data_IF_807000068336
#
_entry.id   IF_807000068336
#
_cell.length_a   1.000
_cell.length_b   1.000
_cell.length_c   1.000
_cell.angle_alpha   90.00
_cell.angle_beta   90.00
_cell.angle_gamma   90.00
#
_symmetry.space_group_name_H-M   'P 1'
#
loop_
_entity.id
_entity.type
_entity.pdbx_description
1 polymer ?
#
# COMPACT_ATOMS: atom_id res chain seq x y z
N UNK A 1 41.84 14.38 14.57
CA UNK A 1 41.64 15.18 14.52
C UNK A 1 41.08 15.06 12.83
N UNK A 2 40.00 14.97 12.22
CA UNK A 2 39.08 15.61 11.41
C UNK A 2 38.24 14.60 10.98
N UNK A 3 37.10 15.22 11.24
CA UNK A 3 35.51 14.40 11.61
C UNK A 3 34.96 14.81 10.27
N UNK A 4 34.06 13.94 9.86
CA UNK A 4 33.72 14.17 7.93
C UNK A 4 32.38 14.82 8.66
N UNK A 5 32.34 15.81 8.29
CA UNK A 5 30.85 16.38 8.28
C UNK A 5 29.60 16.13 7.37
N UNK A 6 28.67 15.83 8.51
CA UNK A 6 27.20 14.94 8.11
C UNK A 6 26.31 16.01 7.40
N UNK A 7 26.70 17.20 6.62
CA UNK A 7 26.08 18.14 6.34
C UNK A 7 25.37 18.39 5.03
N UNK A 8 25.96 17.39 4.07
CA UNK A 8 25.65 17.48 3.13
C UNK A 8 24.26 16.96 1.95
N UNK A 9 23.28 16.69 2.49
CA UNK A 9 22.32 15.37 2.18
C UNK A 9 20.58 16.20 2.73
N UNK A 10 20.77 16.40 3.33
CA UNK A 10 19.36 17.18 3.07
C UNK A 10 18.53 18.20 2.43
N UNK A 11 18.35 18.16 1.50
CA UNK A 11 17.78 19.25 0.72
C UNK A 11 16.57 18.55 -0.33
N UNK A 12 15.51 18.03 0.88
CA UNK A 12 14.12 17.26 -0.18
C UNK A 12 12.97 17.03 0.45
N UNK A 13 11.97 17.54 0.98
CA UNK A 13 10.57 17.24 1.24
C UNK A 13 10.32 17.15 2.65
N UNK A 14 9.51 17.31 3.61
CA UNK A 14 8.72 16.73 4.53
C UNK A 14 8.88 17.84 5.85
N UNK A 15 8.09 17.59 6.60
CA UNK A 15 8.13 18.66 7.75
C UNK A 15 9.66 18.70 8.56
N UNK A 16 10.09 19.71 8.64
CA UNK A 16 11.52 19.76 9.01
C UNK A 16 12.17 18.73 9.87
N UNK A 17 13.07 17.81 9.12
CA UNK A 17 14.04 16.85 10.16
C UNK A 17 13.98 17.29 11.45
N UNK A 18 14.26 18.46 11.30
CA UNK A 18 15.00 19.26 13.06
C UNK A 18 13.72 19.02 14.04
N UNK A 19 12.38 19.47 13.25
CA UNK A 19 11.36 20.06 14.21
C UNK A 19 10.87 18.08 15.03
N UNK A 20 11.01 17.26 14.20
CA UNK A 20 10.44 15.91 14.47
C UNK A 20 11.77 15.62 15.18
N UNK A 21 12.99 15.86 14.97
CA UNK A 21 14.28 15.62 15.61
C UNK A 21 14.33 16.75 17.19
N UNK A 22 13.68 17.59 17.42
CA UNK A 22 13.44 18.54 18.70
C UNK A 22 12.43 17.62 19.71
N UNK A 23 11.10 17.06 18.66
CA UNK A 23 10.32 16.40 19.25
C UNK A 23 10.92 15.18 20.35
N UNK A 24 11.72 14.40 19.32
CA UNK A 24 12.01 13.45 20.11
C UNK A 24 13.37 13.23 21.30
N UNK A 25 13.97 14.68 20.92
CA UNK A 25 14.64 15.09 22.19
C UNK A 25 14.04 15.86 23.27
N UNK A 26 13.20 16.60 23.01
CA UNK A 26 11.96 16.47 24.24
C UNK A 26 11.52 15.57 24.76
N UNK A 27 10.85 14.24 23.99
CA UNK A 27 10.68 13.28 24.81
C UNK A 27 11.59 12.22 25.67
N UNK A 28 12.67 12.04 24.66
CA UNK A 28 14.04 11.28 25.83
C UNK A 28 14.36 12.00 26.79
N UNK A 29 14.08 13.52 26.73
CA UNK A 29 14.54 14.08 27.95
C UNK A 29 13.20 14.43 29.18
N UNK A 30 12.12 13.68 28.39
CA UNK A 30 11.26 13.12 29.43
C UNK A 30 11.04 12.07 30.07
N UNK A 31 11.69 10.92 28.95
CA UNK A 31 11.71 9.74 29.55
C UNK A 31 12.94 9.37 30.69
N UNK A 32 14.14 10.29 30.30
CA UNK A 32 15.40 10.26 31.31
C UNK A 32 15.23 10.76 32.08
N UNK A 33 14.67 10.24 33.46
CA UNK A 33 14.27 11.05 34.90
C UNK A 33 15.24 11.26 35.65
N UNK A 34 16.75 10.57 35.18
CA UNK A 34 18.00 10.73 36.12
C UNK A 34 18.54 11.43 35.12
N UNK A 35 18.21 12.43 34.16
CA UNK A 35 18.92 13.02 33.71
C UNK A 35 20.36 12.92 32.97
N UNK A 36 20.97 11.64 33.39
CA UNK A 36 21.89 10.71 32.57
C UNK A 36 22.16 10.66 30.98
N UNK A 37 21.35 10.97 30.40
CA UNK A 37 21.33 11.19 28.88
C UNK A 37 21.43 9.85 28.44
N UNK A 38 21.34 9.03 29.00
CA UNK A 38 20.75 7.14 28.43
C UNK A 38 19.46 6.87 29.48
N UNK A 39 18.98 5.81 28.44
CA UNK A 39 17.53 5.62 28.86
C UNK A 39 17.89 4.07 28.86
N UNK A 40 17.18 3.78 30.26
CA UNK A 40 16.96 2.63 30.48
C UNK A 40 15.60 1.87 30.30
N UNK A 41 16.03 0.12 30.46
CA UNK A 41 14.43 -0.11 30.20
C UNK A 41 13.39 0.20 31.31
N UNK A 42 14.00 0.37 31.99
CA UNK A 42 12.85 0.79 33.36
C UNK A 42 12.57 1.89 33.27
N UNK A 43 13.23 3.34 32.68
CA UNK A 43 11.83 4.14 32.08
C UNK A 43 11.41 4.43 31.12
N UNK A 44 12.05 3.85 29.81
CA UNK A 44 11.10 3.23 28.72
C UNK A 44 10.25 3.39 29.51
N UNK A 45 10.00 1.89 29.96
CA UNK A 45 8.84 1.31 30.35
C UNK A 45 7.59 1.82 31.22
N UNK A 46 8.49 2.48 32.73
CA UNK A 46 7.21 3.58 33.34
C UNK A 46 7.10 4.67 32.82
N UNK A 47 7.90 5.50 31.60
CA UNK A 47 7.17 6.41 31.06
C UNK A 47 6.10 6.02 29.84
N UNK A 48 6.14 5.17 29.16
CA UNK A 48 5.24 4.54 28.53
C UNK A 48 3.89 3.77 28.92
N UNK A 49 4.03 2.78 30.26
CA UNK A 49 2.96 2.35 31.12
C UNK A 49 2.37 3.68 31.74
N UNK A 50 2.86 5.14 31.90
CA UNK A 50 2.04 6.37 32.63
C UNK A 50 1.34 6.90 31.28
N UNK A 51 2.03 6.99 30.04
CA UNK A 51 1.20 7.30 29.06
C UNK A 51 0.05 6.70 28.38
N UNK A 52 0.31 5.34 27.81
CA UNK A 52 -0.54 4.89 27.54
C UNK A 52 -1.62 4.37 28.05
N UNK A 53 -1.80 4.33 29.27
CA UNK A 53 -3.13 3.95 30.39
C UNK A 53 -3.30 2.93 30.56
N UNK A 54 -2.28 1.79 29.87
CA UNK A 54 -2.28 0.38 29.98
C UNK A 54 -0.97 -0.37 30.26
N UNK A 55 -0.70 -1.18 31.14
CA UNK A 55 0.51 -2.18 31.11
C UNK A 55 0.80 -2.67 29.66
N UNK A 56 1.65 -2.15 29.17
CA UNK A 56 2.61 -2.63 27.84
C UNK A 56 2.44 -4.16 28.28
N UNK A 57 3.19 -4.68 27.27
CA UNK A 57 3.78 -6.44 26.87
C UNK A 57 4.74 -5.80 27.18
N UNK A 58 5.59 -6.36 28.28
CA UNK A 58 6.59 -6.27 28.99
C UNK A 58 7.88 -7.43 27.56
N UNK A 59 7.41 -8.15 27.30
CA UNK A 59 8.19 -9.48 26.03
C UNK A 59 8.49 -8.44 25.13
N UNK A 60 6.90 -7.48 24.56
CA UNK A 60 7.89 -6.97 23.21
C UNK A 60 8.32 -5.88 23.45
N UNK A 61 8.14 -4.98 24.52
CA UNK A 61 8.82 -3.43 25.04
C UNK A 61 10.65 -4.22 24.97
N UNK A 62 10.78 -5.67 25.44
CA UNK A 62 12.31 -6.10 25.84
C UNK A 62 12.42 -6.53 24.43
N UNK A 63 12.09 -6.87 23.71
CA UNK A 63 12.69 -7.03 22.34
C UNK A 63 12.72 -5.58 21.40
N UNK A 64 11.65 -4.84 21.43
CA UNK A 64 11.91 -3.44 21.01
C UNK A 64 13.11 -2.78 21.69
N UNK A 65 13.66 -3.22 22.84
CA UNK A 65 14.52 -2.36 23.65
C UNK A 65 15.99 -3.23 23.00
N UNK A 66 16.30 -4.16 22.99
CA UNK A 66 17.00 -5.04 22.34
C UNK A 66 17.26 -5.03 20.59
N UNK A 67 16.45 -4.70 19.90
CA UNK A 67 16.59 -4.59 18.51
C UNK A 67 17.23 -2.48 18.21
N UNK A 68 16.50 -2.22 19.15
CA UNK A 68 17.18 -0.69 19.04
C UNK A 68 18.81 -0.37 20.02
N UNK A 69 18.95 -1.19 20.94
CA UNK A 69 20.31 -1.47 21.40
C UNK A 69 21.59 -1.57 20.51
N UNK A 70 22.04 -1.09 19.46
CA UNK A 70 22.79 -1.72 18.41
C UNK A 70 24.03 -2.10 19.33
N UNK A 71 24.50 -1.56 20.09
CA UNK A 71 25.95 -2.02 20.39
C UNK A 71 26.00 -2.60 21.97
N UNK A 72 24.66 -3.16 22.67
CA UNK A 72 23.98 -4.00 23.65
C UNK A 72 24.38 -3.69 24.28
N UNK A 73 24.90 -2.55 24.66
CA UNK A 73 25.42 -2.29 26.29
C UNK A 73 24.46 -1.66 27.35
N UNK A 74 23.40 -2.24 27.02
CA UNK A 74 21.55 -1.75 27.77
C UNK A 74 21.34 -0.59 28.38
N UNK A 75 21.72 0.50 27.56
CA UNK A 75 21.69 1.53 27.88
C UNK A 75 21.43 2.45 25.85
N UNK A 76 20.40 3.15 26.07
CA UNK A 76 20.00 3.68 25.13
C UNK A 76 20.41 4.97 24.28
N UNK A 77 21.16 5.86 23.92
CA UNK A 77 21.66 6.79 23.88
C UNK A 77 20.60 7.91 22.91
N UNK A 78 20.50 8.71 22.57
CA UNK A 78 19.35 9.69 22.05
C UNK A 78 19.67 9.64 20.32
N UNK A 79 20.81 9.16 20.45
CA UNK A 79 20.85 9.39 18.85
C UNK A 79 20.72 7.58 18.16
N UNK A 80 20.72 6.56 19.19
CA UNK A 80 20.33 5.53 19.06
C UNK A 80 18.91 5.39 19.33
N UNK A 81 17.95 5.83 20.02
CA UNK A 81 16.68 6.31 20.28
C UNK A 81 16.35 6.89 18.60
N UNK A 82 16.91 7.97 18.15
CA UNK A 82 15.63 8.65 16.93
C UNK A 82 16.56 8.11 15.96
N UNK A 83 17.41 7.10 15.48
CA UNK A 83 17.99 6.26 14.60
C UNK A 83 17.09 4.89 14.24
N UNK A 84 16.81 4.36 15.56
CA UNK A 84 15.72 3.25 15.80
C UNK A 84 14.59 3.59 15.46
N UNK A 85 13.73 4.39 15.92
CA UNK A 85 12.48 5.43 15.43
C UNK A 85 12.84 5.75 13.87
N UNK A 86 13.42 5.76 13.73
CA UNK A 86 13.67 6.21 12.32
C UNK A 86 13.62 5.22 10.92
N UNK A 87 14.36 3.99 11.42
CA UNK A 87 14.28 2.76 11.28
C UNK A 87 13.10 1.75 10.90
N UNK A 88 12.52 2.02 12.06
CA UNK A 88 10.82 1.53 12.35
C UNK A 88 10.44 1.86 11.24
N UNK A 89 9.97 3.50 11.79
CA UNK A 89 8.76 3.79 10.69
C UNK A 89 9.01 3.79 9.31
N UNK A 90 10.24 3.47 8.80
CA UNK A 90 10.51 3.50 7.43
C UNK A 90 10.52 1.98 7.09
N UNK A 91 10.80 1.31 7.99
CA UNK A 91 10.49 -0.40 7.66
C UNK A 91 8.70 -0.48 7.16
N UNK A 92 8.26 0.07 8.38
CA UNK A 92 6.77 -0.18 8.07
C UNK A 92 6.26 0.53 7.16
N UNK A 93 6.47 1.85 6.98
CA UNK A 93 6.01 2.56 5.70
C UNK A 93 6.14 1.82 3.95
N UNK A 94 7.61 0.93 4.40
CA UNK A 94 8.22 0.49 2.74
C UNK A 94 7.01 -0.92 3.12
N UNK A 95 6.74 -1.52 4.50
CA UNK A 95 5.96 -2.39 4.15
C UNK A 95 4.78 -2.53 3.73
N UNK A 96 4.18 -1.17 4.18
CA UNK A 96 3.19 -0.70 3.73
C UNK A 96 2.72 -0.72 1.88
N UNK A 97 3.88 0.16 1.81
CA UNK A 97 3.81 0.13 0.56
C UNK A 97 3.86 -0.89 -0.46
N UNK A 98 4.44 -1.88 0.08
CA UNK A 98 4.55 -3.00 -0.90
C UNK A 98 3.35 -3.97 -0.66
N UNK A 99 2.79 -3.52 0.56
CA UNK A 99 1.71 -4.81 0.44
C UNK A 99 0.44 -3.96 -0.15
N UNK A 100 0.74 -2.60 -0.19
CA UNK A 100 -0.98 -2.11 -1.13
C UNK A 100 -0.65 -1.94 -2.33
N UNK A 101 1.04 -2.18 -3.26
CA UNK A 101 1.33 -2.46 -4.39
C UNK A 101 0.68 -4.02 -4.70
N UNK A 102 1.19 -5.13 -4.07
CA UNK A 102 0.67 -6.38 -4.22
C UNK A 102 -0.44 -6.84 -4.34
N UNK A 103 -1.65 -6.15 -3.31
CA UNK A 103 -2.82 -6.00 -3.57
C UNK A 103 -3.46 -5.81 -4.72
N UNK A 104 -3.23 -4.55 -4.94
CA UNK A 104 -3.88 -4.08 -6.39
C UNK A 104 -3.15 -4.70 -7.17
N UNK A 105 -2.16 -5.54 -7.90
CA UNK A 105 -1.58 -6.33 -8.83
C UNK A 105 -2.39 -7.41 -8.71
N UNK A 106 -2.90 -8.33 -7.41
CA UNK A 106 -3.54 -9.27 -7.45
C UNK A 106 -4.38 -9.48 -8.04
N UNK A 107 -5.78 -8.41 -7.10
CA UNK A 107 -6.48 -7.70 -7.54
C UNK A 107 -7.26 -7.64 -8.91
N UNK A 108 -5.79 -6.88 -9.49
CA UNK A 108 -6.42 -7.06 -11.46
C UNK A 108 -5.65 -8.56 -11.89
N UNK A 109 -4.81 -9.41 -11.31
CA UNK A 109 -4.93 -10.46 -11.39
C UNK A 109 -6.34 -11.59 -11.45
N UNK A 110 -6.85 -11.45 -10.08
CA UNK A 110 -7.94 -11.88 -9.93
C UNK A 110 -9.01 -11.42 -11.06
N UNK A 111 -9.17 -10.32 -11.21
CA UNK A 111 -10.08 -10.37 -12.12
C UNK A 111 -10.40 -10.52 -13.13
N UNK A 112 -8.68 -10.22 -14.30
CA UNK A 112 -8.99 -10.80 -15.32
C UNK A 112 -9.03 -12.89 -15.32
N UNK A 113 -8.94 -13.08 -14.15
CA UNK A 113 -8.91 -14.54 -14.46
C UNK A 113 -10.32 -15.01 -14.23
N UNK A 114 -10.95 -14.48 -13.19
CA UNK A 114 -12.57 -14.28 -13.44
C UNK A 114 -12.96 -14.21 -14.49
N UNK A 115 -12.76 -13.12 -15.26
CA UNK A 115 -13.19 -13.18 -16.41
C UNK A 115 -13.12 -13.67 -17.42
N UNK A 116 -11.79 -14.69 -17.69
CA UNK A 116 -11.31 -16.10 -18.10
C UNK A 116 -12.44 -17.11 -17.81
N UNK A 117 -12.41 -17.04 -16.29
CA UNK A 117 -13.48 -18.17 -16.41
C UNK A 117 -15.23 -18.15 -16.47
N UNK A 118 -15.52 -16.62 -16.66
CA UNK A 118 -16.74 -16.51 -17.27
C UNK A 118 -16.58 -16.63 -18.78
N UNK A 119 -15.66 -16.61 -19.23
CA UNK A 119 -15.27 -16.81 -21.14
C UNK A 119 -15.35 -18.60 -21.01
N UNK A 120 -14.99 -19.14 -20.41
CA UNK A 120 -14.99 -20.93 -20.32
C UNK A 120 -15.86 -21.41 -20.13
N UNK A 121 -16.52 -20.74 -18.92
CA UNK A 121 -17.75 -21.46 -18.79
C UNK A 121 -19.02 -20.96 -19.68
N UNK A 122 -18.74 -19.97 -20.35
CA UNK A 122 -19.48 -19.43 -21.41
C UNK A 122 -19.98 -20.41 -22.73
N UNK A 123 -18.35 -21.30 -22.88
CA UNK A 123 -17.22 -21.62 -24.22
C UNK A 123 -17.73 -23.73 -24.15
N UNK A 124 -18.58 -23.61 -23.26
CA UNK A 124 -19.30 -24.83 -23.10
C UNK A 124 -19.73 -26.12 -24.18
N UNK A 125 -18.11 -26.46 -24.79
CA UNK A 125 -18.29 -27.24 -26.23
C UNK A 125 -17.18 -26.94 -27.14
N UNK A 126 -16.35 -25.79 -26.82
CA UNK A 126 -14.89 -26.03 -27.77
C UNK A 126 -13.77 -26.28 -26.33
N UNK A 127 -13.00 -27.66 -26.69
CA UNK A 127 -12.24 -28.59 -26.05
C UNK A 127 -11.02 -27.84 -25.43
N UNK A 128 -11.16 -27.46 -23.92
CA UNK A 128 -9.93 -26.83 -23.22
C UNK A 128 -9.51 -27.77 -22.80
N UNK A 129 -9.61 -28.85 -23.21
CA UNK A 129 -8.66 -30.07 -22.71
C UNK A 129 -7.44 -30.41 -22.87
N UNK A 130 -6.65 -29.68 -22.41
CA UNK A 130 -4.90 -30.05 -22.82
C UNK A 130 -4.15 -30.35 -21.27
N UNK A 131 -3.01 -31.20 -21.99
CA UNK A 131 -1.90 -31.48 -21.33
C UNK A 131 -1.00 -30.62 -21.78
N UNK A 132 -0.16 -30.73 -20.70
CA UNK A 132 1.27 -29.64 -21.26
C UNK A 132 1.85 -30.84 -20.09
N UNK A 133 3.38 -31.39 -21.36
CA UNK A 133 4.43 -32.01 -20.71
C UNK A 133 5.90 -31.36 -21.28
N UNK A 134 6.13 -30.78 -19.83
CA UNK A 134 7.57 -30.18 -20.19
C UNK A 134 8.97 -31.38 -20.14
N UNK A 135 9.72 -32.15 -20.80
CA UNK A 135 10.60 -33.06 -20.33
C UNK A 135 12.05 -32.13 -20.61
N UNK A 136 12.59 -32.38 -18.92
CA UNK A 136 13.44 -31.49 -18.55
C UNK A 136 14.93 -31.86 -18.44
N UNK A 137 15.08 -33.53 -18.52
CA UNK A 137 16.66 -34.41 -18.60
C UNK A 137 15.99 -35.35 -18.36
N UNK A 138 17.26 -36.06 -18.88
CA UNK A 138 17.05 -37.56 -18.43
C UNK A 138 18.97 -38.12 -17.62
N UNK A 139 18.90 -38.88 -16.20
CA UNK A 139 20.48 -39.10 -16.08
C UNK A 139 20.47 -40.78 -16.27
N UNK A 140 21.62 -40.54 -15.97
CA UNK A 140 22.01 -42.24 -16.26
C UNK A 140 21.67 -43.43 -17.17
N UNK A 141 20.98 -42.82 -18.54
CA UNK A 141 21.22 -43.46 -19.22
C UNK A 141 22.08 -44.10 -20.08
N UNK A 142 21.91 -45.57 -20.33
CA UNK A 142 22.65 -46.60 -21.00
C UNK A 142 23.70 -46.07 -22.19
N UNK A 143 24.79 -46.27 -22.63
CA UNK A 143 25.27 -45.84 -23.45
C UNK A 143 24.79 -47.36 -24.60
N UNK A 144 24.10 -46.76 -25.40
CA UNK A 144 23.50 -47.77 -26.94
C UNK A 144 24.88 -47.53 -27.75
N UNK A 145 25.36 -48.56 -28.65
CA UNK A 145 26.00 -48.10 -30.19
C UNK A 145 26.98 -48.05 -30.47
N UNK A 146 28.00 -47.95 -31.58
CA UNK A 146 29.75 -47.91 -31.16
C UNK A 146 30.30 -47.13 -31.50
N UNK A 147 29.79 -45.83 -31.83
CA UNK A 147 30.69 -44.68 -32.21
C UNK A 147 29.73 -42.99 -32.09
N UNK A 148 30.72 -41.54 -31.73
CA UNK A 148 30.93 -40.64 -32.86
C UNK A 148 30.08 -39.27 -32.56
N UNK A 149 28.46 -39.60 -32.63
CA UNK A 149 27.55 -38.64 -32.65
C UNK A 149 25.91 -38.92 -32.04
N UNK A 150 26.04 -39.34 -30.72
CA UNK A 150 24.66 -39.72 -30.21
C UNK A 150 24.24 -38.50 -29.23
N UNK A 151 22.91 -38.73 -29.99
CA UNK A 151 21.93 -37.17 -29.16
C UNK A 151 20.76 -37.71 -29.06
N UNK A 152 20.60 -38.23 -27.93
CA UNK A 152 19.11 -38.83 -27.21
C UNK A 152 17.91 -37.58 -27.39
N UNK A 153 17.23 -37.87 -28.01
CA UNK A 153 15.57 -37.33 -28.03
C UNK A 153 14.67 -38.38 -27.27
N UNK A 154 13.49 -37.73 -26.69
CA UNK A 154 12.34 -37.86 -26.49
C UNK A 154 10.85 -37.79 -27.28
N UNK A 155 10.25 -38.94 -27.14
CA UNK A 155 8.97 -39.11 -28.28
C UNK A 155 8.02 -39.21 -27.01
N UNK A 156 7.32 -38.28 -26.89
CA UNK A 156 6.03 -37.85 -26.19
C UNK A 156 4.51 -38.47 -27.36
N UNK A 157 3.60 -39.43 -26.96
CA UNK A 157 2.79 -40.04 -27.29
C UNK A 157 1.55 -39.49 -26.09
N UNK A 158 0.12 -38.89 -26.92
CA UNK A 158 -0.93 -38.83 -26.39
C UNK A 158 -1.44 -38.75 -27.31
N UNK A 159 -2.58 -39.92 -27.39
CA UNK A 159 -3.77 -40.26 -27.99
C UNK A 159 -3.43 -40.23 -29.53
N UNK A 160 -3.61 -39.74 -30.52
CA UNK A 160 -3.13 -39.53 -31.81
C UNK A 160 -2.24 -38.68 -31.93
N UNK A 161 -1.74 -37.68 -31.18
CA UNK A 161 -0.65 -37.02 -31.14
C UNK A 161 0.61 -37.51 -30.76
N UNK A 162 1.87 -37.13 -31.55
CA UNK A 162 3.17 -37.10 -30.84
C UNK A 162 4.04 -36.49 -31.30
N UNK A 163 4.85 -35.81 -30.65
CA UNK A 163 5.98 -34.84 -30.77
C UNK A 163 7.16 -35.91 -30.11
N UNK A 164 8.12 -35.07 -30.76
CA UNK A 164 9.57 -35.68 -29.95
C UNK A 164 10.38 -34.39 -30.23
N UNK A 165 11.17 -34.50 -28.96
CA UNK A 165 12.32 -33.16 -28.68
C UNK A 165 13.66 -32.83 -29.71
N UNK A 166 14.12 -31.46 -29.48
CA UNK A 166 15.47 -31.68 -30.11
C UNK A 166 16.40 -32.58 -29.70
N UNK A 167 17.47 -33.26 -30.79
CA UNK A 167 18.40 -34.17 -30.25
C UNK A 167 19.47 -33.21 -29.45
N UNK A 168 20.03 -33.68 -28.29
CA UNK A 168 20.76 -33.14 -27.04
C UNK A 168 22.24 -34.08 -27.66
N UNK A 169 23.59 -33.32 -27.68
CA UNK A 169 24.57 -34.50 -27.84
C UNK A 169 25.15 -34.59 -26.71
N UNK A 170 24.34 -35.14 -25.74
CA UNK A 170 25.23 -35.52 -24.33
C UNK A 170 24.22 -37.11 -24.08
N UNK A 171 24.99 -38.26 -24.70
CA UNK A 171 24.35 -39.43 -24.19
C UNK A 171 23.81 -40.30 -23.49
N UNK A 172 24.74 -39.69 -21.87
CA UNK A 172 24.17 -40.30 -20.42
C UNK A 172 23.42 -39.52 -19.76
N UNK A 173 23.37 -38.12 -19.77
CA UNK A 173 22.61 -37.03 -19.02
C UNK A 173 22.21 -35.57 -19.16
N UNK A 174 21.58 -36.24 -20.73
CA UNK A 174 20.35 -35.07 -21.69
C UNK A 174 19.85 -34.07 -20.73
N UNK A 175 20.18 -33.14 -20.92
CA UNK A 175 18.90 -31.70 -20.68
C UNK A 175 18.05 -30.88 -21.84
N UNK A 176 16.81 -31.45 -22.22
CA UNK A 176 15.72 -30.75 -23.34
C UNK A 176 15.27 -28.98 -22.70
N UNK A 177 14.20 -29.41 -22.16
CA UNK A 177 14.05 -28.35 -21.27
C UNK A 177 12.97 -28.15 -21.81
N UNK A 178 12.05 -28.80 -22.70
CA UNK A 178 11.16 -28.77 -23.87
C UNK A 178 9.47 -29.01 -23.67
N UNK A 179 8.25 -28.09 -23.68
CA UNK A 179 7.60 -28.06 -23.49
C UNK A 179 6.69 -28.48 -24.85
N UNK A 180 5.80 -29.53 -24.22
CA UNK A 180 4.72 -29.76 -25.60
C UNK A 180 3.23 -29.84 -24.77
N UNK A 181 2.29 -29.12 -25.95
CA UNK A 181 0.92 -28.81 -25.42
C UNK A 181 0.16 -30.19 -26.45
N UNK A 182 -0.60 -30.79 -26.07
CA UNK A 182 -1.58 -32.06 -26.49
C UNK A 182 -3.07 -31.40 -26.05
N UNK A 183 -3.66 -31.30 -27.17
CA UNK A 183 -5.14 -31.62 -26.55
C UNK A 183 -6.29 -32.69 -26.72
N UNK A 184 -6.75 -33.25 -25.56
CA UNK A 184 -6.72 -34.53 -25.13
C UNK A 184 -8.13 -34.32 -25.64
N UNK A 185 -8.65 -35.46 -25.84
CA UNK A 185 -10.20 -35.90 -26.31
C UNK A 185 -11.26 -36.88 -25.37
N UNK A 186 -10.38 -37.84 -24.98
CA UNK A 186 -11.12 -38.89 -23.51
C UNK A 186 -9.82 -38.93 -22.31
N UNK A 187 -9.22 -39.14 -22.76
CA UNK A 187 -7.56 -39.33 -21.60
C UNK A 187 -7.83 -40.52 -21.37
N UNK A 188 -8.33 -41.39 -22.19
CA UNK A 188 -8.26 -42.94 -21.71
C UNK A 188 -7.46 -43.66 -21.62
N UNK A 189 -5.81 -43.17 -22.52
CA UNK A 189 -5.04 -43.72 -22.75
C UNK A 189 -3.84 -43.24 -22.22
N UNK A 190 -3.27 -43.83 -21.56
CA UNK A 190 -2.11 -43.52 -20.83
C UNK A 190 -0.83 -42.47 -21.78
N UNK A 191 0.04 -41.60 -20.85
CA UNK A 191 0.74 -40.94 -22.26
C UNK A 191 1.77 -41.88 -21.95
N UNK A 192 2.63 -41.82 -23.11
CA UNK A 192 3.39 -42.61 -23.34
C UNK A 192 4.91 -41.71 -23.42
N UNK A 193 6.05 -42.04 -22.92
CA UNK A 193 7.32 -40.98 -22.85
C UNK A 193 8.46 -42.14 -23.23
N UNK A 194 8.95 -42.19 -25.04
CA UNK A 194 10.29 -42.75 -24.87
C UNK A 194 11.32 -42.35 -25.57
N UNK A 195 12.30 -42.60 -24.98
CA UNK A 195 13.89 -41.95 -24.90
C UNK A 195 14.55 -42.91 -26.05
N UNK A 196 14.41 -42.67 -26.82
CA UNK A 196 15.64 -42.72 -28.10
C UNK A 196 16.76 -42.15 -28.32
N UNK A 197 17.80 -42.95 -29.04
CA UNK A 197 19.21 -42.62 -29.36
C UNK A 197 18.78 -41.83 -31.16
N UNK A 198 19.88 -40.80 -30.91
CA UNK A 198 19.85 -40.96 -32.74
C UNK A 198 21.38 -40.95 -32.73
N UNK A 199 21.55 -41.06 -34.55
CA UNK A 199 23.17 -41.41 -34.88
C UNK A 199 22.70 -40.22 -35.96
N UNK A 200 23.47 -39.40 -36.20
CA UNK A 200 23.54 -38.54 -37.54
C UNK A 200 22.05 -38.17 -38.25
N UNK A 201 20.82 -37.71 -36.87
CA UNK A 201 19.71 -37.40 -36.92
C UNK A 201 18.66 -38.17 -37.21
N UNK A 202 19.40 -40.03 -37.13
CA UNK A 202 18.53 -40.68 -37.39
C UNK A 202 18.03 -41.47 -36.25
N UNK A 203 16.62 -41.51 -35.90
CA UNK A 203 16.46 -42.58 -34.35
C UNK A 203 17.16 -44.23 -34.87
N UNK A 204 17.96 -44.56 -33.66
CA UNK A 204 18.45 -45.64 -33.68
C UNK A 204 18.38 -46.79 -33.07
N UNK A 205 18.70 -46.25 -31.30
CA UNK A 205 18.54 -47.06 -30.70
C UNK A 205 17.58 -46.52 -28.99
N UNK A 206 16.74 -48.18 -28.90
CA UNK A 206 15.38 -47.46 -27.70
C UNK A 206 16.40 -47.49 -26.50
N UNK A 207 16.20 -46.51 -25.73
CA UNK A 207 16.51 -46.20 -24.52
C UNK A 207 15.73 -46.49 -23.49
N UNK A 208 14.48 -46.61 -23.19
CA UNK A 208 13.50 -46.93 -22.30
C UNK A 208 12.57 -45.98 -22.74
N UNK A 209 11.25 -46.41 -21.66
CA UNK A 209 9.86 -45.85 -21.84
C UNK A 209 9.59 -45.68 -20.70
N UNK A 210 8.22 -44.52 -20.63
CA UNK A 210 7.91 -44.12 -19.15
C UNK A 210 6.41 -44.28 -19.73
N UNK A 211 5.29 -44.78 -19.02
CA UNK A 211 4.24 -44.73 -19.27
C UNK A 211 3.06 -44.04 -18.04
N UNK A 212 2.54 -43.00 -18.34
CA UNK A 212 2.04 -42.27 -16.92
C UNK A 212 0.50 -42.55 -17.10
N UNK A 213 -0.70 -42.69 -16.56
CA UNK A 213 -1.73 -42.87 -16.61
C UNK A 213 -2.32 -41.43 -16.12
N UNK A 214 -3.09 -40.83 -17.19
CA UNK A 214 -3.98 -39.70 -16.73
C UNK A 214 -4.98 -39.56 -15.31
N UNK A 215 -5.12 -40.71 -15.14
CA UNK A 215 -5.78 -40.82 -13.58
C UNK A 215 -5.06 -40.08 -12.51
N UNK A 216 -3.38 -40.09 -12.73
CA UNK A 216 -2.35 -38.97 -11.84
C UNK A 216 -2.45 -38.25 -12.01
N UNK A 217 -2.98 -37.55 -12.68
CA UNK A 217 -3.21 -35.71 -13.07
C UNK A 217 -4.16 -35.11 -13.09
N UNK A 218 -5.41 -36.13 -12.53
CA UNK A 218 -6.69 -36.01 -12.44
C UNK A 218 -7.12 -34.40 -11.95
N UNK A 219 -6.50 -34.25 -10.82
CA UNK A 219 -5.92 -33.23 -9.74
C UNK A 219 -6.07 -31.80 -10.62
N UNK A 220 -5.59 -31.74 -11.64
CA UNK A 220 -4.97 -30.44 -12.40
C UNK A 220 -3.77 -29.95 -12.05
N UNK A 221 -3.22 -30.62 -11.12
CA UNK A 221 -1.83 -29.69 -10.71
C UNK A 221 -0.76 -30.03 -11.40
N UNK A 222 0.51 -29.35 -11.55
CA UNK A 222 1.36 -29.77 -11.94
C UNK A 222 2.31 -30.89 -11.33
N UNK A 223 2.72 -31.62 -12.08
CA UNK A 223 3.56 -32.94 -11.42
C UNK A 223 4.62 -33.19 -11.68
N UNK A 224 5.38 -32.77 -11.54
CA UNK A 224 7.22 -32.57 -11.31
C UNK A 224 7.60 -33.81 -10.59
N UNK A 225 8.17 -35.09 -11.36
CA UNK A 225 8.52 -36.34 -10.72
C UNK A 225 9.39 -36.72 -12.01
N UNK A 226 10.57 -37.41 -11.01
CA UNK A 226 11.48 -38.20 -11.65
C UNK A 226 11.36 -39.90 -11.97
N UNK A 227 10.90 -40.32 -13.00
CA UNK A 227 10.42 -41.41 -13.29
C UNK A 227 11.42 -42.61 -14.11
N UNK A 228 11.80 -43.63 -13.26
CA UNK A 228 12.70 -44.73 -13.70
C UNK A 228 11.87 -44.99 -15.62
N UNK A 229 13.00 -45.20 -15.97
CA UNK A 229 13.31 -45.75 -17.55
C UNK A 229 12.65 -47.66 -17.34
N UNK A 230 11.78 -47.96 -18.25
CA UNK A 230 11.29 -49.70 -18.45
C UNK A 230 12.13 -50.09 -19.96
N UNK A 231 11.93 -50.87 -19.91
CA UNK A 231 12.69 -51.85 -21.05
C UNK A 231 10.69 -52.47 -21.73
N UNK A 232 10.98 -52.31 -23.13
CA UNK A 232 9.41 -53.21 -23.74
C UNK A 232 9.34 -54.32 -23.54
N UNK A 233 10.49 -55.24 -23.32
CA UNK A 233 10.50 -57.03 -23.06
C UNK A 233 11.04 -57.11 -21.73
N UNK A 234 10.96 -58.18 -21.04
CA UNK A 234 11.69 -58.93 -19.57
C UNK A 234 12.89 -59.28 -19.93
N UNK A 235 13.98 -58.52 -19.81
CA UNK A 235 15.61 -58.86 -20.15
C UNK A 235 16.18 -57.95 -20.94
N UNK A 236 15.10 -56.86 -20.93
CA UNK A 236 16.03 -55.38 -21.54
C UNK A 236 16.94 -55.33 -20.72
N UNK A 237 17.78 -54.31 -21.38
CA UNK A 237 18.89 -54.22 -19.84
C UNK A 237 19.26 -52.47 -20.14
N UNK A 238 17.76 -51.95 -19.75
CA UNK A 238 18.03 -50.68 -19.88
C UNK A 238 18.36 -49.96 -18.23
N UNK A 239 18.98 -48.85 -18.22
CA UNK A 239 18.89 -47.80 -16.95
C UNK A 239 18.62 -45.93 -17.31
N UNK A 240 18.40 -45.75 -16.06
CA UNK A 240 18.26 -44.30 -16.23
C UNK A 240 16.84 -43.90 -15.83
N UNK A 241 16.73 -42.62 -15.33
CA UNK A 241 15.75 -42.23 -15.09
C UNK A 241 15.33 -40.87 -15.76
N UNK A 242 14.27 -40.41 -16.03
CA UNK A 242 13.86 -38.98 -16.61
C UNK A 242 13.02 -38.15 -15.95
N UNK A 243 13.35 -36.90 -15.95
CA UNK A 243 12.47 -36.00 -14.75
C UNK A 243 11.50 -34.73 -16.15
N UNK A 244 10.28 -35.31 -15.64
CA UNK A 244 8.98 -34.79 -16.83
C UNK A 244 8.17 -33.69 -15.57
N UNK A 245 7.80 -32.86 -15.71
CA UNK A 245 6.78 -31.89 -15.22
C UNK A 245 5.65 -31.96 -16.30
N UNK A 246 4.23 -32.84 -15.79
CA UNK A 246 3.24 -33.04 -15.96
C UNK A 246 2.06 -31.82 -15.92
N UNK A 247 0.85 -31.58 -16.78
CA UNK A 247 0.21 -30.38 -16.04
C UNK A 247 -1.19 -31.58 -16.83
N UNK A 248 -2.34 -31.68 -16.44
CA UNK A 248 -3.23 -32.48 -17.39
C UNK A 248 -5.20 -31.05 -16.72
N UNK A 249 -5.39 -30.16 -17.75
CA UNK A 249 -6.37 -29.58 -17.80
C UNK A 249 -7.67 -30.02 -18.29
N UNK A 250 -8.51 -30.76 -17.69
CA UNK A 250 -9.50 -31.13 -18.38
C UNK A 250 -10.61 -30.41 -18.11
N UNK A 251 -10.69 -29.79 -17.06
CA UNK A 251 -11.80 -28.81 -16.62
C UNK A 251 -11.49 -27.22 -16.19
N UNK A 252 -11.19 -26.56 -17.47
CA UNK A 252 -10.71 -25.03 -17.04
C UNK A 252 -11.61 -24.22 -16.33
N UNK A 253 -12.89 -24.26 -16.13
CA UNK A 253 -13.37 -23.57 -15.18
C UNK A 253 -13.02 -23.99 -13.73
N UNK A 254 -12.99 -25.22 -13.19
CA UNK A 254 -12.70 -25.63 -11.90
C UNK A 254 -11.04 -25.51 -12.11
N UNK A 255 -9.98 -25.26 -12.72
CA UNK A 255 -9.12 -24.93 -12.48
C UNK A 255 -9.08 -23.31 -12.60
N UNK A 256 -9.96 -22.60 -13.08
CA UNK A 256 -9.92 -21.42 -12.98
C UNK A 256 -10.30 -20.93 -11.44
N UNK A 257 -11.25 -21.70 -11.20
CA UNK A 257 -12.08 -21.29 -9.76
C UNK A 257 -11.15 -21.81 -8.51
N UNK A 258 -9.86 -22.74 -9.01
CA UNK A 258 -8.67 -22.93 -8.14
C UNK A 258 -7.94 -21.39 -7.77
N UNK A 259 -7.41 -21.29 -8.63
CA UNK A 259 -6.73 -19.53 -9.09
C UNK A 259 -7.12 -18.90 -8.31
N UNK A 260 -8.60 -18.75 -8.40
CA UNK A 260 -9.45 -17.44 -8.14
C UNK A 260 -9.41 -17.65 -6.46
N UNK A 261 -9.59 -18.51 -6.32
CA UNK A 261 -9.35 -19.15 -4.81
C UNK A 261 -8.26 -18.69 -4.14
N UNK A 262 -7.11 -19.36 -4.63
CA UNK A 262 -5.72 -18.84 -4.32
C UNK A 262 -5.14 -16.94 -4.10
N UNK A 263 -5.99 -16.65 -5.04
CA UNK A 263 -5.44 -14.75 -4.93
C UNK A 263 -6.68 -14.27 -4.19
N UNK A 264 -7.82 -14.52 -3.82
CA UNK A 264 -8.95 -14.31 -2.75
C UNK A 264 -7.99 -14.61 -1.50
N UNK A 265 -7.73 -15.53 -1.37
CA UNK A 265 -6.80 -15.82 0.30
C UNK A 265 -5.76 -14.79 0.36
N UNK A 266 -4.98 -15.14 -0.85
CA UNK A 266 -3.19 -14.25 -0.81
C UNK A 266 -3.82 -12.44 -0.45
N UNK A 267 -5.19 -12.17 -1.33
CA UNK A 267 -5.60 -10.45 -0.98
C UNK A 267 -6.17 -10.41 0.34
N UNK A 268 -6.86 -11.75 0.66
CA UNK A 268 -7.40 -11.34 2.26
C UNK A 268 -6.26 -11.31 3.31
N UNK A 269 -4.89 -12.26 3.32
CA UNK A 269 -3.99 -12.55 4.04
C UNK A 269 -3.16 -11.25 3.95
N UNK A 270 -3.14 -10.25 2.46
CA UNK A 270 -2.09 -9.37 2.62
C UNK A 270 -2.95 -8.16 2.90
N UNK A 271 -3.93 -8.18 2.99
CA UNK A 271 -5.23 -6.86 3.60
C UNK A 271 -4.73 -6.88 5.29
N UNK A 272 -5.23 -8.04 5.62
CA UNK A 272 -5.17 -8.31 7.56
C UNK A 272 -3.64 -7.59 7.85
N UNK A 273 -2.92 -8.33 7.53
CA UNK A 273 -1.54 -7.42 7.32
C UNK A 273 -1.06 -6.04 7.01
N UNK A 274 -1.80 -5.33 6.37
CA UNK A 274 -1.71 -4.63 6.12
C UNK A 274 -2.81 -3.69 7.26
N UNK A 275 -3.58 -3.92 7.39
CA UNK A 275 -4.27 -3.25 8.28
C UNK A 275 -3.13 -3.35 9.93
N UNK A 276 -2.93 -4.13 10.13
CA UNK A 276 -1.86 -4.60 11.56
C UNK A 276 -0.72 -3.37 10.95
N UNK A 277 -0.26 -3.42 10.42
CA UNK A 277 1.25 -2.51 9.55
C UNK A 277 0.51 -1.16 10.06
N UNK A 278 -0.34 -0.77 9.93
CA UNK A 278 -1.13 0.40 10.13
C UNK A 278 -1.25 1.02 10.89
N UNK A 279 -2.26 0.41 11.60
CA UNK A 279 -2.30 -0.09 13.44
C UNK A 279 -0.97 0.37 13.91
N UNK A 280 -0.07 -0.40 13.77
CA UNK A 280 1.28 -0.38 14.11
C UNK A 280 1.82 1.01 14.04
N UNK A 281 1.97 1.61 12.59
CA UNK A 281 2.19 3.33 12.10
C UNK A 281 1.77 3.93 12.77
N UNK A 282 0.03 3.78 12.93
CA UNK A 282 -0.53 4.72 13.76
C UNK A 282 0.09 4.64 15.93
N UNK A 283 -0.15 4.02 16.30
CA UNK A 283 0.44 3.33 17.59
C UNK A 283 1.53 4.08 17.29
N UNK A 284 2.37 4.19 16.87
CA UNK A 284 4.08 4.37 17.04
C UNK A 284 3.84 6.04 16.70
N UNK A 285 3.16 6.85 16.14
CA UNK A 285 2.66 8.09 15.57
C UNK A 285 2.63 8.88 16.79
N UNK A 286 1.29 7.86 17.46
CA UNK A 286 0.13 8.33 18.49
C UNK A 286 0.78 8.33 20.09
N UNK A 287 1.86 7.50 19.83
CA UNK A 287 2.68 7.19 21.60
C UNK A 287 3.44 8.80 21.71
N UNK A 288 3.74 9.21 20.56
CA UNK A 288 4.75 10.46 20.54
C UNK A 288 3.96 11.71 20.74
N UNK A 289 2.41 11.86 20.94
CA UNK A 289 1.75 12.82 21.44
C UNK A 289 1.46 13.48 20.12
N UNK A 290 0.05 12.82 19.88
CA UNK A 290 -1.34 13.97 19.67
C UNK A 290 -1.42 15.25 19.88
N UNK A 291 -1.06 15.97 18.91
CA UNK A 291 -1.38 17.08 18.69
C UNK A 291 -1.04 17.60 17.27
N UNK A 292 -2.11 17.22 16.32
CA UNK A 292 -2.76 18.28 14.99
C UNK A 292 -2.94 17.68 13.77
N UNK A 293 -4.23 16.91 13.48
CA UNK A 293 -4.90 17.22 12.24
C UNK A 293 -4.22 15.79 11.96
N UNK A 294 -5.08 15.47 10.48
CA UNK A 294 -4.49 14.03 9.33
C UNK A 294 -3.60 14.18 8.75
N UNK A 295 -2.65 13.78 9.07
CA UNK A 295 -1.21 13.98 8.74
C UNK A 295 -1.31 14.22 6.65
N UNK A 296 -1.55 13.13 6.32
CA UNK A 296 -2.37 13.23 4.73
C UNK A 296 -2.10 14.42 3.77
N UNK A 297 -2.96 15.65 4.65
CA UNK A 297 -2.96 16.97 3.98
C UNK A 297 -1.65 17.77 4.13
N UNK A 298 -1.10 17.82 4.95
CA UNK A 298 0.38 18.16 5.39
C UNK A 298 1.30 17.88 4.14
N UNK A 299 1.41 16.57 4.19
CA UNK A 299 2.56 15.63 3.57
C UNK A 299 2.32 16.13 1.91
N UNK A 300 1.47 16.52 1.43
CA UNK A 300 1.98 16.17 -0.14
C UNK A 300 2.58 17.53 -0.19
N UNK A 301 3.80 17.69 -1.14
CA UNK A 301 4.48 18.28 -2.03
C UNK A 301 3.48 19.07 -2.90
N UNK A 302 2.71 19.05 -3.38
CA UNK A 302 1.52 19.63 -4.14
C UNK A 302 0.85 20.78 -3.36
N UNK A 303 0.82 20.76 -1.94
CA UNK A 303 -0.34 21.61 -1.00
C UNK A 303 0.78 22.51 -0.26
N UNK A 304 1.95 22.01 -0.19
CA UNK A 304 3.01 22.63 0.60
C UNK A 304 3.44 23.76 -1.25
N UNK A 305 3.91 23.31 -1.74
CA UNK A 305 4.01 24.45 -3.03
C UNK A 305 2.57 25.48 -3.14
N UNK A 306 1.77 24.85 -3.29
CA UNK A 306 -0.02 25.59 -3.12
C UNK A 306 0.40 26.71 -2.22
N UNK A 307 0.78 26.17 -0.39
CA UNK A 307 0.53 26.98 0.12
C UNK A 307 2.15 28.10 0.54
N UNK A 308 2.71 27.99 0.21
CA UNK A 308 3.83 29.16 -0.57
C UNK A 308 3.32 30.19 -1.67
N UNK A 309 2.63 29.41 -2.48
CA UNK A 309 2.46 30.47 -3.73
C UNK A 309 0.93 31.63 -2.89
N UNK A 310 0.29 30.30 -2.26
CA UNK A 310 -0.99 31.55 -1.50
C UNK A 310 -0.29 32.35 -0.73
N UNK A 311 0.36 32.24 0.15
CA UNK A 311 1.43 33.32 1.14
C UNK A 311 1.86 34.25 0.49
N UNK A 312 2.69 33.84 -0.56
CA UNK A 312 3.13 35.13 -1.35
C UNK A 312 2.13 36.06 -1.87
N UNK A 313 0.67 35.48 -2.48
CA UNK A 313 -0.28 36.50 -2.78
C UNK A 313 -0.89 36.90 -1.82
N UNK A 314 -1.26 36.96 -1.00
CA UNK A 314 -2.00 37.19 0.37
C UNK A 314 -0.88 38.56 0.86
N UNK A 315 0.61 38.41 0.87
CA UNK A 315 1.41 39.24 1.44
C UNK A 315 1.43 40.42 0.14
N UNK A 316 1.31 40.27 -1.50
CA UNK A 316 0.61 41.31 -2.26
C UNK A 316 -0.13 42.20 -2.26
N UNK A 317 -1.68 40.99 -1.70
CA UNK A 317 -2.65 41.75 -1.63
C UNK A 317 -2.41 42.72 -0.41
N UNK A 318 -1.91 42.17 0.76
CA UNK A 318 -1.75 43.20 1.97
C UNK A 318 -0.73 44.27 1.43
N UNK A 319 -0.10 44.35 0.48
CA UNK A 319 0.43 45.56 0.37
C UNK A 319 -0.25 46.16 -0.86
N UNK A 320 -0.78 45.88 -1.18
CA UNK A 320 -1.60 46.29 -2.20
C UNK A 320 -3.45 47.12 -1.37
N UNK A 321 -3.49 46.39 -0.62
CA UNK A 321 -5.24 46.95 -0.02
C UNK A 321 -5.46 47.52 1.54
N UNK A 322 -4.25 46.42 2.08
CA UNK A 322 -4.18 46.67 3.63
C UNK A 322 -3.40 47.14 4.31
N UNK A 323 -1.88 48.05 3.61
CA UNK A 323 -1.13 48.26 4.15
C UNK A 323 -0.26 47.70 5.13
N UNK A 324 0.17 48.68 5.83
CA UNK A 324 1.43 47.86 6.80
C UNK A 324 0.74 47.28 8.69
N UNK A 325 -0.84 46.76 8.43
CA UNK A 325 -1.54 46.07 9.06
C UNK A 325 -0.41 45.05 9.59
N UNK A 326 -0.49 44.19 10.68
CA UNK A 326 0.41 42.91 10.84
C UNK A 326 -0.83 41.94 11.03
N UNK A 327 -0.54 40.62 10.51
CA UNK A 327 -1.43 39.51 10.42
C UNK A 327 -2.07 39.31 11.80
N UNK A 328 -1.43 39.30 12.56
CA UNK A 328 -1.99 39.23 14.32
C UNK A 328 -3.04 40.15 14.74
N UNK A 329 -3.37 41.18 14.37
CA UNK A 329 -4.36 42.39 14.37
C UNK A 329 -5.35 42.17 13.37
N UNK A 330 -4.99 41.93 11.76
CA UNK A 330 -6.04 41.73 10.91
C UNK A 330 -6.66 40.28 11.67
N UNK A 331 -6.43 39.30 12.31
CA UNK A 331 -6.62 38.15 12.20
C UNK A 331 -7.74 38.59 13.77
N UNK A 332 -7.01 39.17 14.69
CA UNK A 332 -8.16 39.98 15.98
C UNK A 332 -8.91 40.19 14.90
N UNK A 333 -9.06 41.60 13.97
CA UNK A 333 -10.19 42.09 13.94
C UNK A 333 -11.26 41.10 12.49
N UNK A 334 -10.68 40.07 12.05
CA UNK A 334 -11.34 39.19 11.34
C UNK A 334 -12.02 38.71 12.30
N UNK A 335 -11.82 38.17 13.76
CA UNK A 335 -12.36 37.09 14.55
C UNK A 335 -13.81 38.26 15.24
N UNK A 336 -13.57 39.21 15.75
CA UNK A 336 -14.56 39.61 15.96
C UNK A 336 -15.81 40.14 15.16
N UNK A 337 -15.19 40.46 13.87
CA UNK A 337 -16.05 40.46 12.60
C UNK A 337 -17.05 39.27 12.45
N UNK A 338 -16.05 38.19 12.42
CA UNK A 338 -17.47 37.06 12.07
C UNK A 338 -17.78 36.60 13.77
N UNK A 339 -17.49 36.94 14.54
CA UNK A 339 -18.65 36.61 15.87
C UNK A 339 -19.74 37.50 15.59
N UNK A 340 -19.79 39.12 15.37
CA UNK A 340 -20.74 40.16 14.95
C UNK A 340 -21.17 39.62 13.44
N UNK A 341 -20.85 39.30 12.63
CA UNK A 341 -21.92 38.50 11.49
C UNK A 341 -22.65 37.46 11.72
N UNK A 342 -21.68 36.69 12.46
CA UNK A 342 -22.60 35.39 13.07
C UNK A 342 -23.99 35.92 14.26
N UNK A 343 -23.87 36.84 15.12
CA UNK A 343 -24.60 36.74 15.87
C UNK A 343 -25.94 37.69 15.04
N UNK A 344 -25.40 38.33 14.26
CA UNK A 344 -27.00 38.97 13.26
C UNK A 344 -26.69 37.90 12.51
N UNK A 345 -26.74 37.35 12.03
CA UNK A 345 -27.64 36.13 11.19
C UNK A 345 -28.27 34.79 12.13
N UNK A 346 -28.25 34.77 13.20
CA UNK A 346 -28.85 34.60 14.24
C UNK A 346 -30.36 35.02 14.46
N UNK A 347 -30.13 36.27 14.49
CA UNK A 347 -31.62 36.75 14.19
C UNK A 347 -32.63 35.77 12.92
N UNK A 348 -32.34 35.46 11.99
CA UNK A 348 -33.41 34.63 11.20
C UNK A 348 -32.84 33.68 10.77
N UNK A 349 -31.59 33.13 11.10
CA UNK A 349 -30.88 31.47 10.68
C UNK A 349 -30.31 30.60 12.23
N UNK A 350 -30.47 29.54 12.86
CA UNK A 350 -29.26 29.34 14.12
C UNK A 350 -28.04 29.22 12.69
N UNK A 351 -27.10 30.20 13.74
CA UNK A 351 -25.42 29.95 13.26
C UNK A 351 -24.87 29.75 14.52
N UNK A 352 -24.98 28.52 15.03
CA UNK A 352 -24.10 28.23 16.36
C UNK A 352 -22.75 27.71 15.92
N UNK A 353 -22.65 27.11 14.68
CA UNK A 353 -21.25 26.49 14.32
C UNK A 353 -20.83 28.23 14.41
N UNK A 354 -20.54 28.96 13.44
CA UNK A 354 -19.61 29.81 13.14
C UNK A 354 -19.30 30.95 14.49
N UNK A 355 -20.73 30.94 15.38
CA UNK A 355 -20.41 31.53 17.21
C UNK A 355 -19.68 30.92 17.92
N UNK A 356 -19.52 29.31 17.59
CA UNK A 356 -18.64 28.32 18.03
C UNK A 356 -17.29 28.40 17.65
N UNK A 357 -17.08 28.67 16.33
CA UNK A 357 -15.85 28.82 15.70
C UNK A 357 -14.99 30.33 16.18
N UNK A 358 -16.30 31.44 16.20
CA UNK A 358 -15.39 32.82 16.66
C UNK A 358 -14.64 32.56 18.06
N UNK A 359 -15.84 31.76 19.06
CA UNK A 359 -15.30 31.92 20.50
C UNK A 359 -13.87 31.10 20.58
N UNK A 360 -14.12 30.14 19.94
CA UNK A 360 -12.75 29.50 20.14
C UNK A 360 -11.41 30.17 19.62
N UNK A 361 -11.64 30.84 18.38
CA UNK A 361 -10.44 31.50 17.94
C UNK A 361 -10.45 32.88 18.47
N UNK A 362 -11.36 33.72 19.23
CA UNK A 362 -11.12 34.08 20.77
C UNK A 362 -10.24 34.15 21.65
N UNK A 363 -10.76 32.67 22.08
CA UNK A 363 -9.82 31.87 22.88
C UNK A 363 -8.59 31.82 22.66
N UNK A 364 -8.44 31.19 21.59
CA UNK A 364 -7.15 30.54 20.85
C UNK A 364 -5.78 31.83 20.95
N UNK A 365 -6.83 32.83 20.72
CA UNK A 365 -5.62 34.68 20.41
C UNK A 365 -5.72 34.83 21.68
N UNK A 366 -6.38 35.09 23.15
CA UNK A 366 -5.62 35.18 24.62
C UNK A 366 -4.94 34.58 24.94
N UNK A 367 -5.19 33.08 24.79
CA UNK A 367 -4.00 32.09 25.80
C UNK A 367 -2.65 31.81 24.87
N UNK A 368 -2.39 32.47 23.87
CA UNK A 368 -1.57 32.61 23.50
C UNK A 368 -0.18 31.58 23.16
N UNK A 369 -0.50 30.36 23.31
CA UNK A 369 0.21 29.51 23.42
C UNK A 369 -0.12 28.07 22.02
N UNK A 370 1.17 28.05 21.52
CA UNK A 370 0.66 27.12 20.35
C UNK A 370 -0.63 27.54 19.40
N UNK A 371 -0.20 28.80 18.80
CA UNK A 371 -1.54 29.28 18.23
C UNK A 371 -1.43 28.88 16.66
N UNK A 372 -0.24 28.58 16.20
CA UNK A 372 -0.12 28.53 14.44
C UNK A 372 -1.45 26.95 14.02
N UNK A 373 -0.77 26.32 14.73
CA UNK A 373 -1.51 24.88 14.07
C UNK A 373 -2.85 24.83 14.48
N UNK A 374 -3.27 25.69 15.27
CA UNK A 374 -4.75 26.22 16.15
C UNK A 374 -5.29 26.40 15.20
N UNK A 375 -4.67 27.46 14.31
CA UNK A 375 -5.72 28.47 13.27
C UNK A 375 -5.67 27.72 12.18
N UNK A 376 -5.26 26.42 12.22
CA UNK A 376 -5.26 26.10 10.87
C UNK A 376 -6.86 25.03 10.77
N UNK A 377 -7.07 24.72 12.12
CA UNK A 377 -8.50 24.22 12.65
C UNK A 377 -9.49 25.09 12.42
N UNK A 378 -9.23 26.55 12.91
CA UNK A 378 -10.16 27.09 12.70
C UNK A 378 -10.46 27.71 11.68
N UNK A 379 -9.24 27.36 10.64
CA UNK A 379 -9.46 27.91 8.65
C UNK A 379 -10.44 26.76 8.26
N UNK A 380 -10.31 25.60 8.86
CA UNK A 380 -10.97 24.45 8.32
C UNK A 380 -12.32 24.19 8.75
N UNK A 381 -12.40 24.69 9.83
CA UNK A 381 -13.47 24.90 10.44
C UNK A 381 -14.82 26.24 9.80
N UNK A 382 -13.80 26.92 9.58
CA UNK A 382 -14.66 27.93 8.70
C UNK A 382 -14.95 27.49 7.20
N UNK A 383 -14.12 26.49 6.36
CA UNK A 383 -14.10 26.33 5.29
C UNK A 383 -15.33 24.85 5.47
N UNK A 384 -15.66 24.26 6.54
CA UNK A 384 -17.07 22.99 6.48
C UNK A 384 -18.48 24.25 6.87
N UNK A 385 -18.01 25.27 7.22
CA UNK A 385 -18.83 26.05 7.68
C UNK A 385 -19.52 26.76 6.14
N UNK A 386 -18.64 27.24 5.28
CA UNK A 386 -19.12 27.57 4.04
C UNK A 386 -19.69 26.85 3.13
N UNK A 387 -19.18 25.35 3.54
CA UNK A 387 -20.27 24.17 2.56
C UNK A 387 -21.80 24.41 2.92
N UNK A 388 -22.31 24.29 4.30
CA UNK A 388 -23.08 25.01 5.18
C UNK A 388 -24.16 25.94 4.49
N UNK A 389 -23.19 27.01 4.60
CA UNK A 389 -24.05 28.49 4.12
C UNK A 389 -24.10 28.14 2.86
N UNK A 390 -23.60 27.32 1.84
CA UNK A 390 -23.95 27.48 0.07
C UNK A 390 -24.92 26.19 0.02
N UNK A 391 -25.22 25.37 0.91
CA UNK A 391 -26.25 24.49 1.15
C UNK A 391 -27.36 25.02 1.20
N UNK A 392 -27.65 25.97 2.14
CA UNK A 392 -28.51 26.31 2.99
C UNK A 392 -29.19 27.62 1.85
N UNK A 393 -28.29 28.60 1.65
CA UNK A 393 -28.23 29.63 0.47
C UNK A 393 -28.99 28.65 -1.01
N UNK A 394 -28.60 27.68 -1.36
CA UNK A 394 -28.83 26.60 -2.29
C UNK A 394 -30.86 26.72 -2.02
N UNK A 395 -30.86 25.90 -0.86
CA UNK A 395 -32.47 25.43 -0.40
C UNK A 395 -33.08 26.72 -0.58
N UNK A 396 -32.62 28.29 -0.13
CA UNK A 396 -33.38 28.82 0.48
C UNK A 396 -33.31 30.31 -0.69
N UNK A 397 -32.78 30.12 -1.74
CA UNK A 397 -32.15 31.18 -2.70
C UNK A 397 -33.89 31.06 -3.77
N UNK A 398 -34.57 30.04 -3.90
CA UNK A 398 -35.29 29.82 -4.84
C UNK A 398 -36.77 30.77 -4.46
N UNK A 399 -36.99 30.86 -2.86
CA UNK A 399 -37.99 31.23 -2.16
C UNK A 399 -37.48 32.79 -1.86
N UNK A 400 -36.12 33.59 -2.40
CA UNK A 400 -35.91 35.19 -2.62
C UNK A 400 -36.40 35.60 -3.96
N UNK A 401 -36.54 34.64 -4.78
CA UNK A 401 -36.95 35.25 -5.75
C UNK A 401 -38.46 35.19 -6.24
N UNK A 402 -39.17 34.41 -5.41
CA UNK A 402 -40.27 34.20 -5.55
C UNK A 402 -40.88 35.40 -4.39
N UNK A 403 -41.39 36.21 -4.81
CA UNK A 403 -42.40 37.20 -3.86
C UNK A 403 -43.61 36.64 -3.26
N UNK A 404 -43.43 36.62 -1.71
CA UNK A 404 -44.62 35.43 -1.08
C UNK A 404 -45.62 36.19 -1.13
N UNK A 405 -46.14 37.73 -1.37
CA UNK A 405 -46.76 38.27 -1.12
C UNK A 405 -47.43 39.11 0.20
N UNK A 406 -46.29 38.53 1.19
CA UNK A 406 -47.02 38.47 2.81
C UNK A 406 -45.38 40.03 2.85
N UNK A 407 -45.85 40.80 5.06
CA UNK A 407 -45.07 41.89 4.55
C UNK A 407 -43.69 41.19 5.26
N UNK A 408 -43.47 39.67 5.27
CA UNK A 408 -42.19 39.29 5.75
C UNK A 408 -41.36 39.33 4.63
N UNK A 409 -41.13 39.67 3.29
CA UNK A 409 -40.50 39.37 2.00
C UNK A 409 -38.80 40.52 2.58
N UNK A 410 -39.48 41.79 2.89
CA UNK A 410 -38.28 42.21 4.07
C UNK A 410 -37.38 41.54 4.22
N UNK A 411 -38.03 40.43 5.43
CA UNK A 411 -36.74 39.67 6.39
C UNK A 411 -36.01 38.61 5.30
N UNK A 412 -37.11 37.93 4.50
CA UNK A 412 -36.07 37.00 3.89
C UNK A 412 -35.17 37.76 3.01
N UNK A 413 -35.79 38.71 2.03
CA UNK A 413 -34.48 39.71 1.30
C UNK A 413 -33.11 39.76 2.27
N UNK A 414 -33.33 40.41 3.34
CA UNK A 414 -32.70 41.00 4.28
C UNK A 414 -31.31 39.39 4.95
N UNK A 415 -32.41 38.48 5.14
CA UNK A 415 -31.84 37.37 5.56
C UNK A 415 -30.74 36.69 4.63
N UNK A 416 -31.22 36.85 3.23
CA UNK A 416 -30.19 36.10 2.13
C UNK A 416 -28.91 37.17 1.91
N UNK A 417 -29.46 38.55 1.90
CA UNK A 417 -28.26 39.35 1.58
C UNK A 417 -27.37 39.38 3.02
N UNK A 418 -27.65 39.22 3.80
CA UNK A 418 -26.74 38.85 5.09
C UNK A 418 -25.75 37.38 5.29
N UNK A 419 -26.79 36.42 4.31
CA UNK A 419 -25.91 35.15 4.39
C UNK A 419 -25.21 35.40 3.36
N UNK A 420 -25.49 35.98 2.18
CA UNK A 420 -24.22 36.18 1.16
C UNK A 420 -23.24 37.16 1.71
N UNK A 421 -23.69 38.15 2.42
CA UNK A 421 -22.19 38.97 2.81
C UNK A 421 -21.62 38.28 3.53
N UNK A 422 -22.28 36.85 4.62
CA UNK A 422 -21.67 36.54 5.75
C UNK A 422 -20.82 35.32 4.59
N UNK A 423 -20.76 34.67 4.00
CA UNK A 423 -20.29 33.72 2.50
C UNK A 423 -18.96 34.69 2.22
N UNK A 424 -19.03 35.61 1.77
CA UNK A 424 -17.73 36.49 1.02
C UNK A 424 -17.32 36.68 2.01
N UNK A 425 -17.59 37.61 3.32
CA UNK A 425 -16.68 37.79 4.29
C UNK A 425 -15.85 36.73 4.89
N UNK A 426 -16.42 35.34 4.85
CA UNK A 426 -15.99 34.31 5.59
C UNK A 426 -14.51 33.51 5.20
N UNK A 427 -15.10 33.82 3.63
CA UNK A 427 -13.38 33.37 2.63
C UNK A 427 -12.31 34.21 3.08
N UNK A 428 -12.47 35.66 3.03
CA UNK A 428 -11.48 36.66 3.69
C UNK A 428 -10.88 36.30 5.02
N UNK A 429 -11.72 35.96 5.72
CA UNK A 429 -11.45 35.62 7.44
C UNK A 429 -10.57 34.40 7.18
N UNK A 430 -10.87 32.79 6.67
CA UNK A 430 -10.40 32.29 6.48
C UNK A 430 -9.02 32.31 5.85
N UNK A 431 -9.14 32.71 4.76
CA UNK A 431 -7.46 33.28 4.56
C UNK A 431 -6.64 33.81 5.27
N UNK A 432 -7.09 34.49 6.00
CA UNK A 432 -6.44 35.61 7.04
C UNK A 432 -5.58 34.51 8.24
N UNK A 433 -6.91 33.70 8.67
CA UNK A 433 -6.58 32.86 9.86
C UNK A 433 -5.30 31.85 9.05
N UNK A 434 -5.19 31.53 8.02
CA UNK A 434 -4.23 30.86 7.43
C UNK A 434 -3.31 31.43 7.00
N UNK A 435 -2.84 32.62 6.88
CA UNK A 435 -1.71 33.38 6.41
C UNK A 435 -0.82 33.38 8.24
N UNK A 436 -1.99 34.31 9.25
CA UNK A 436 -1.21 34.23 10.31
C UNK A 436 -1.28 33.16 10.51
N UNK A 437 -1.77 31.83 10.73
CA UNK A 437 -1.18 30.33 11.08
C UNK A 437 0.43 30.30 10.74
N UNK A 438 0.88 30.86 8.97
CA UNK A 438 1.91 30.22 8.35
C UNK A 438 2.79 30.88 9.06
N UNK A 439 2.75 32.02 9.62
CA UNK A 439 3.43 33.01 10.06
C UNK A 439 4.12 32.83 11.93
N UNK A 440 2.72 31.67 12.37
CA UNK A 440 3.17 31.54 13.56
C UNK A 440 3.90 30.26 13.68
N UNK A 441 3.96 29.58 12.90
CA UNK A 441 4.80 28.44 12.56
C UNK A 441 6.14 28.29 12.26
#
# INVERSE_FOLDING_TARGET
MNGISLDADLRGSSPSMEDRISKLKKQFREIDINEDKQLTFDELHAYLSKKGGKTFNDVLLAEIFKSLDKDQNSFMTLDEFVQGYYQAETIVKSRIDVLKNSIIENTKKLSDTKRQQIEAKANKGKNQNALSVTVKKAEGLKSGGLTGNRAPVVKVSCENQEITTQPVPNPTNPSWNETFTFFVTQGTEDISVEVFDTERGSLTTFLGEVSIPFTALFDQQLHEDTLELRGKKPGDRISGSIQLALQWIHNLPLYLDGIIKQFEDAINEDKTELLEMEKYFNDLHSALGATMGPDWLLLNPKFKEAEIKFSAKMDEFKEKTLGNIKWSFATHMSTNLLLVLSVLSMFIRPDFFNLTIGTIALYYFYTGVGAGPKYKIVFLAILASELYDLIWLYLNMSNWVSGSGDGSDGIKRFSVAISIINLICKLAFGAIFWKNSIEMD
#
